data_IF_727689053657
#
_entry.id   IF_727689053657
#
_cell.length_a   1.000
_cell.length_b   1.000
_cell.length_c   1.000
_cell.angle_alpha   90.00
_cell.angle_beta   90.00
_cell.angle_gamma   90.00
#
_symmetry.space_group_name_H-M   'P 1'
#
loop_
_entity.id
_entity.type
_entity.pdbx_description
1 polymer ?
#
# COMPACT_ATOMS: atom_id res chain seq x y z
N UNK A 1 -13.62 7.91 -11.47
CA UNK A 1 -13.59 7.22 -10.51
C UNK A 1 -12.00 6.93 -10.25
N UNK A 2 -11.52 6.69 -9.07
CA UNK A 2 -9.82 6.76 -9.16
C UNK A 2 -9.85 5.06 -9.18
N UNK A 3 -10.76 4.18 -8.75
CA UNK A 3 -11.03 2.82 -9.22
C UNK A 3 -10.74 2.00 -10.44
N UNK A 4 -11.13 2.79 -11.82
CA UNK A 4 -11.54 2.71 -12.66
C UNK A 4 -9.96 2.71 -13.76
N UNK A 5 -8.93 3.94 -13.07
CA UNK A 5 -7.60 3.86 -13.86
C UNK A 5 -6.55 3.35 -13.24
N UNK A 6 -6.26 3.35 -12.11
CA UNK A 6 -5.77 2.60 -11.25
C UNK A 6 -5.30 0.88 -11.13
N UNK A 7 -5.05 0.58 -12.30
CA UNK A 7 -4.86 -0.40 -12.21
C UNK A 7 -3.40 -1.48 -11.71
N UNK A 8 -3.36 -2.62 -11.13
CA UNK A 8 -2.20 -2.94 -10.44
C UNK A 8 -1.16 -3.39 -11.66
N UNK A 9 -1.55 -3.76 -12.86
CA UNK A 9 -0.38 -3.63 -13.74
C UNK A 9 0.18 -2.25 -14.15
N UNK A 10 -0.40 -1.14 -13.91
CA UNK A 10 -0.14 0.11 -14.22
C UNK A 10 1.29 0.20 -12.89
N UNK A 11 1.49 -0.87 -12.14
CA UNK A 11 2.31 -0.31 -10.61
C UNK A 11 3.82 -0.93 -10.76
N UNK A 12 4.09 -1.97 -12.02
CA UNK A 12 5.19 -2.64 -12.40
C UNK A 12 5.58 -3.36 -11.07
N UNK A 13 4.80 -4.17 -10.61
CA UNK A 13 5.17 -5.37 -9.61
C UNK A 13 5.79 -6.28 -9.85
N UNK A 14 6.73 -7.21 -9.34
CA UNK A 14 7.22 -8.07 -9.09
C UNK A 14 6.61 -8.96 -7.70
N UNK A 15 6.16 -10.48 -8.00
CA UNK A 15 5.47 -11.30 -6.77
C UNK A 15 7.08 -10.98 -5.84
N UNK A 16 6.56 -11.05 -4.19
CA UNK A 16 7.63 -10.56 -3.25
C UNK A 16 8.69 -12.38 -3.27
N UNK A 17 8.16 -13.31 -3.68
CA UNK A 17 8.87 -14.17 -4.04
C UNK A 17 10.24 -14.44 -5.09
N UNK A 18 9.99 -14.03 -6.11
CA UNK A 18 10.67 -13.74 -7.55
C UNK A 18 11.76 -12.63 -7.68
N UNK A 19 11.53 -11.91 -6.80
CA UNK A 19 12.37 -10.79 -6.06
C UNK A 19 13.95 -11.14 -5.88
N UNK A 20 14.90 -10.87 -7.20
CA UNK A 20 15.91 -11.21 -6.80
C UNK A 20 16.37 -9.43 -6.76
N UNK A 21 17.03 -9.38 -5.47
CA UNK A 21 17.70 -8.53 -4.61
C UNK A 21 18.96 -7.84 -5.60
N UNK A 22 18.15 -6.67 -6.19
CA UNK A 22 19.32 -5.81 -6.74
C UNK A 22 19.45 -4.78 -6.14
N UNK A 23 20.58 -3.90 -6.38
CA UNK A 23 21.07 -3.11 -5.26
C UNK A 23 20.03 -1.79 -5.00
N UNK A 24 19.15 -1.56 -6.20
CA UNK A 24 17.76 -0.99 -6.00
C UNK A 24 16.87 -1.54 -4.31
N UNK A 25 17.46 -1.00 -3.26
CA UNK A 25 16.43 -1.22 -1.97
C UNK A 25 14.99 -0.53 -2.42
N UNK A 26 14.59 -0.67 -3.12
CA UNK A 26 12.97 -0.31 -3.35
C UNK A 26 12.32 -0.86 -2.13
N UNK A 27 11.99 -0.21 -1.22
CA UNK A 27 11.50 -0.44 0.09
C UNK A 27 9.87 -0.53 -0.02
N UNK A 28 9.40 -0.35 -1.58
CA UNK A 28 7.78 -0.07 -1.24
C UNK A 28 6.90 -1.26 -1.62
N UNK A 29 6.28 -1.79 -0.80
CA UNK A 29 5.52 -2.92 -0.52
C UNK A 29 3.95 -2.52 -0.79
N UNK A 30 3.52 -3.69 -2.25
CA UNK A 30 1.95 -3.46 -2.35
C UNK A 30 1.48 -4.77 -1.60
N UNK A 31 0.75 -4.42 -0.63
CA UNK A 31 -0.12 -5.70 -0.06
C UNK A 31 -1.69 -5.28 -0.74
N UNK A 32 -1.62 -6.05 -1.60
CA UNK A 32 -3.13 -6.16 -2.59
C UNK A 32 -3.78 -7.76 -1.74
N UNK A 33 -5.71 -7.65 -2.27
CA UNK A 33 -6.54 -8.64 -2.15
C UNK A 33 -6.78 -8.13 -0.19
N UNK A 34 -7.05 -7.22 -0.01
CA UNK A 34 -7.29 -6.81 1.33
C UNK A 34 -8.46 -7.49 1.23
N UNK A 35 -9.38 -7.32 2.81
CA UNK A 35 -10.76 -7.41 2.71
C UNK A 35 -11.67 -6.58 2.31
N UNK A 36 -12.96 -6.90 1.71
CA UNK A 36 -13.59 -6.50 1.01
C UNK A 36 -14.29 -5.27 2.42
N UNK A 37 -13.80 -3.72 2.03
CA UNK A 37 -13.83 -2.99 3.59
C UNK A 37 -15.20 -3.16 3.70
N UNK A 38 -16.62 -2.59 3.36
CA UNK A 38 -18.26 -2.83 3.80
C UNK A 38 -18.18 -4.05 4.35
N UNK A 39 -17.44 -5.44 4.39
CA UNK A 39 -18.35 -6.27 4.82
C UNK A 39 -16.99 -6.67 6.04
N UNK A 40 -15.95 -5.97 6.47
CA UNK A 40 -15.08 -6.24 7.75
C UNK A 40 -14.13 -4.92 7.73
N UNK A 41 -14.32 -3.80 7.79
CA UNK A 41 -14.27 -2.73 8.02
C UNK A 41 -12.58 -3.01 8.88
N UNK A 42 -11.43 -2.14 8.36
CA UNK A 42 -9.90 -2.17 8.75
C UNK A 42 -9.81 -1.19 8.52
N UNK A 43 -8.82 -0.47 9.70
CA UNK A 43 -7.58 0.91 9.66
C UNK A 43 -6.02 0.67 9.14
N UNK A 44 -5.46 1.55 8.39
CA UNK A 44 -4.05 1.35 8.81
C UNK A 44 -3.61 0.46 9.55
N UNK A 45 -3.73 1.16 10.77
CA UNK A 45 -3.29 0.44 12.08
C UNK A 45 -3.59 -1.43 11.80
N UNK A 46 -4.54 -1.37 11.37
CA UNK A 46 -4.86 -2.89 11.91
C UNK A 46 -4.14 -3.88 10.26
N UNK A 47 -3.70 -2.60 9.34
CA UNK A 47 -2.88 -3.37 8.34
C UNK A 47 -1.06 -2.86 8.65
N UNK A 48 -0.94 -2.51 9.31
CA UNK A 48 0.36 -2.13 10.11
C UNK A 48 0.86 -3.28 11.03
N UNK A 49 -0.18 -4.09 11.89
CA UNK A 49 -0.09 -4.93 12.62
C UNK A 49 0.53 -6.04 12.03
N UNK A 50 -0.10 -6.38 11.12
CA UNK A 50 0.43 -7.68 10.13
C UNK A 50 1.75 -7.54 9.81
N UNK A 51 2.27 -6.23 9.97
CA UNK A 51 3.59 -6.08 9.09
C UNK A 51 4.64 -5.67 10.39
N UNK A 52 4.04 -5.47 11.51
CA UNK A 52 5.18 -4.99 12.88
C UNK A 52 6.00 -6.41 13.07
N UNK A 53 6.11 -7.60 13.21
CA UNK A 53 7.08 -8.43 13.07
C UNK A 53 7.67 -8.43 12.35
N UNK A 54 8.01 -7.98 10.81
CA UNK A 54 9.07 -7.38 10.60
C UNK A 54 10.21 -6.43 10.62
N UNK A 55 9.18 -5.90 11.30
CA UNK A 55 10.30 -4.46 11.71
C UNK A 55 9.29 -3.41 11.41
N UNK A 56 8.47 -3.50 10.84
CA UNK A 56 7.34 -1.93 10.42
C UNK A 56 7.11 -1.31 11.14
N UNK A 57 7.29 0.07 11.38
CA UNK A 57 6.83 0.81 12.06
C UNK A 57 5.99 1.63 11.39
N UNK A 58 4.58 2.12 12.09
CA UNK A 58 3.38 2.38 11.97
C UNK A 58 4.00 4.55 11.87
N UNK A 59 3.64 5.04 10.68
CA UNK A 59 3.55 6.41 10.65
C UNK A 59 2.45 6.88 9.59
N UNK A 60 1.89 8.29 9.34
CA UNK A 60 1.17 8.43 8.30
C UNK A 60 1.78 8.51 6.95
N UNK A 61 3.40 8.36 6.79
CA UNK A 61 4.23 8.27 5.82
C UNK A 61 4.15 7.12 5.64
N UNK A 62 4.31 6.23 6.18
CA UNK A 62 4.84 4.09 5.84
C UNK A 62 3.80 3.60 5.33
N UNK A 63 2.65 4.08 5.54
CA UNK A 63 1.42 3.26 4.99
C UNK A 63 0.72 4.11 4.22
N UNK A 64 0.09 3.75 2.98
CA UNK A 64 -0.79 4.11 2.61
C UNK A 64 -2.05 3.16 2.46
N UNK A 65 -3.88 3.49 2.53
CA UNK A 65 -4.33 2.26 2.39
C UNK A 65 -5.61 2.49 1.25
N UNK A 66 -5.79 1.84 -0.01
CA UNK A 66 -6.79 2.04 -0.45
C UNK A 66 -7.96 1.00 -0.19
N UNK A 67 -8.96 1.22 0.74
CA UNK A 67 -9.85 0.30 0.84
C UNK A 67 -10.64 -0.31 -0.30
N UNK A 68 -10.86 0.61 -1.15
CA UNK A 68 -11.98 0.17 -2.35
C UNK A 68 -11.19 -0.31 -3.46
N UNK A 69 -9.97 -0.06 -3.45
CA UNK A 69 -8.82 -0.95 -4.65
C UNK A 69 -8.38 -2.12 -3.52
N UNK A 70 -8.91 -2.26 -2.42
CA UNK A 70 -8.43 -3.70 -1.71
C UNK A 70 -6.67 -3.85 -1.69
N UNK A 71 -6.06 -2.44 -1.57
CA UNK A 71 -4.88 -1.77 -1.46
C UNK A 71 -4.05 -1.60 -0.79
N UNK A 72 -2.84 -1.34 -0.10
CA UNK A 72 -2.10 -1.12 0.67
C UNK A 72 -0.75 -0.62 -0.10
N UNK A 73 -0.28 0.31 0.49
CA UNK A 73 1.49 0.42 -0.19
C UNK A 73 2.09 1.09 1.20
N UNK A 74 2.74 0.05 1.40
CA UNK A 74 4.00 0.67 2.52
C UNK A 74 5.32 0.59 2.14
N UNK A 75 5.93 1.28 3.18
CA UNK A 75 7.55 1.84 3.71
C UNK A 75 7.83 0.85 3.90
N UNK A 76 8.57 -0.57 3.77
CA UNK A 76 9.12 -1.21 4.40
C UNK A 76 10.70 -0.51 5.06
N UNK A 77 11.14 -1.25 6.21
CA UNK A 77 12.43 -0.64 6.92
C UNK A 77 13.26 -1.75 5.59
N UNK A 78 13.00 -3.08 6.11
CA UNK A 78 13.61 -4.09 5.27
C UNK A 78 12.77 -4.77 4.70
N UNK A 79 12.65 -5.00 3.52
CA UNK A 79 12.04 -6.06 2.38
C UNK A 79 12.81 -7.06 2.56
N UNK A 80 13.89 -7.20 2.32
CA UNK A 80 14.62 -8.61 2.61
C UNK A 80 13.93 -9.17 3.76
N UNK A 81 13.81 -8.78 5.02
CA UNK A 81 14.09 -9.25 6.22
C UNK A 81 12.11 -9.98 6.20
N UNK A 82 11.00 -9.37 5.35
CA UNK A 82 10.10 -10.20 5.12
C UNK A 82 10.17 -10.93 3.91
N UNK A 83 10.59 -10.62 3.15
CA UNK A 83 10.74 -11.99 2.31
C UNK A 83 11.64 -13.33 2.72
N UNK A 84 12.38 -13.23 3.45
CA UNK A 84 12.98 -14.39 4.30
C UNK A 84 12.07 -14.86 5.11
N UNK A 85 10.95 -14.19 5.68
CA UNK A 85 10.15 -14.96 6.54
C UNK A 85 8.97 -15.41 5.62
N UNK A 86 8.71 -14.55 4.63
CA UNK A 86 7.40 -14.94 3.71
C UNK A 86 7.87 -16.84 3.05
N UNK A 87 9.56 -16.94 2.62
CA UNK A 87 9.76 -17.78 2.21
C UNK A 87 10.08 -19.00 2.77
N UNK A 88 10.46 -18.72 4.25
CA UNK A 88 10.58 -19.71 5.60
C UNK A 88 9.32 -20.41 6.00
N UNK A 89 8.41 -19.66 5.82
CA UNK A 89 7.14 -19.92 6.50
C UNK A 89 6.17 -20.84 5.34
N UNK A 90 6.53 -20.55 4.20
CA UNK A 90 5.57 -20.61 3.21
C UNK A 90 3.89 -21.05 3.36
N UNK A 91 3.45 -19.92 4.67
CA UNK A 91 2.50 -19.78 5.16
C UNK A 91 1.49 -18.58 4.33
N UNK A 92 0.43 -18.81 4.02
CA UNK A 92 -0.19 -18.14 3.01
C UNK A 92 -0.42 -16.51 4.18
N UNK A 93 -0.39 -15.45 4.03
CA UNK A 93 -0.38 -14.32 4.26
C UNK A 93 -2.12 -13.85 4.46
N UNK A 94 -2.45 -14.35 5.65
CA UNK A 94 -3.82 -13.76 5.64
C UNK A 94 -4.45 -12.79 6.55
N UNK A 95 -5.28 -11.99 6.20
CA UNK A 95 -5.72 -11.15 7.16
C UNK A 95 -7.66 -10.96 6.86
N UNK A 96 -8.59 -11.17 7.79
CA UNK A 96 -9.88 -11.65 8.31
C UNK A 96 -10.33 -12.19 7.02
N UNK A 97 -10.07 -13.40 6.87
CA UNK A 97 -10.33 -14.75 5.67
C UNK A 97 -9.42 -14.63 4.54
N UNK A 98 -9.03 -12.69 4.59
CA UNK A 98 -8.52 -12.98 3.14
C UNK A 98 -6.87 -13.09 2.40
N UNK A 99 -6.91 -14.41 1.73
CA UNK A 99 -5.53 -14.34 1.41
C UNK A 99 -4.97 -13.10 0.75
N UNK A 100 -3.90 -12.12 1.18
CA UNK A 100 -2.90 -11.34 1.08
C UNK A 100 -1.98 -11.58 -0.24
N UNK A 101 -1.80 -10.46 -1.11
CA UNK A 101 -0.80 -10.74 -2.02
C UNK A 101 -0.07 -9.32 -1.91
N UNK A 102 2.00 -10.03 -1.70
CA UNK A 102 2.76 -9.58 -1.26
C UNK A 102 3.67 -9.65 -2.42
N UNK A 103 3.98 -8.01 -3.05
CA UNK A 103 4.61 -7.43 -4.47
C UNK A 103 5.39 -6.24 -3.76
N UNK A 104 6.59 -6.57 -4.58
CA UNK A 104 7.52 -5.16 -4.75
C UNK A 104 7.00 -4.40 -5.59
N UNK A 105 6.89 -3.05 -5.84
CA UNK A 105 6.66 -1.98 -6.49
C UNK A 105 8.16 -1.53 -6.74
N UNK A 106 8.40 -1.44 -8.06
CA UNK A 106 9.29 -1.02 -9.13
C UNK A 106 9.22 0.34 -9.51
N UNK A 107 8.35 0.88 -9.96
CA UNK A 107 8.00 2.66 -9.93
C UNK A 107 8.57 3.10 -8.48
N UNK A 108 9.05 4.39 -8.71
CA UNK A 108 9.14 5.85 -8.14
C UNK A 108 8.00 6.40 -7.77
N UNK A 109 7.57 5.79 -6.63
CA UNK A 109 6.01 6.07 -5.64
C UNK A 109 6.78 7.12 -4.62
N UNK A 110 6.84 8.30 -4.56
CA UNK A 110 6.85 9.20 -3.10
C UNK A 110 6.10 9.26 -1.88
N UNK A 111 6.29 9.17 -0.70
CA UNK A 111 4.99 8.51 0.72
C UNK A 111 5.12 9.79 1.15
N UNK A 112 5.13 10.95 0.63
CA UNK A 112 4.49 12.13 1.57
C UNK A 112 2.97 12.22 1.10
N UNK A 113 2.20 12.48 2.29
CA UNK A 113 0.42 12.75 1.26
C UNK A 113 0.28 12.86 0.37
N UNK A 114 0.62 14.20 0.35
CA UNK A 114 0.36 14.80 -1.36
C UNK A 114 1.02 14.42 -2.60
N UNK A 115 2.28 14.06 -2.43
CA UNK A 115 3.22 13.33 -3.39
C UNK A 115 2.82 11.93 -3.91
N UNK A 116 2.22 11.23 -3.13
CA UNK A 116 2.03 9.74 -2.97
C UNK A 116 0.77 10.10 -3.80
N UNK A 117 0.00 10.81 -3.68
CA UNK A 117 -1.75 11.15 -4.44
C UNK A 117 -1.36 11.25 -6.09
N UNK A 118 0.23 12.71 -6.25
CA UNK A 118 0.32 13.13 -7.16
C UNK A 118 0.90 11.72 -8.10
N UNK A 119 1.49 10.88 -7.51
CA UNK A 119 2.11 9.33 -8.22
C UNK A 119 1.54 9.32 -8.33
N UNK A 120 0.14 8.59 -7.50
CA UNK A 120 -0.89 7.77 -8.60
C UNK A 120 -1.77 8.09 -9.28
N UNK A 121 -1.76 9.48 -9.45
CA UNK A 121 -2.26 10.11 -10.32
C UNK A 121 -1.68 9.91 -11.83
N UNK A 122 -0.49 10.18 -11.42
CA UNK A 122 0.82 9.73 -13.03
C UNK A 122 0.24 8.21 -12.98
N UNK A 123 0.53 7.67 -12.13
CA UNK A 123 0.11 6.15 -12.49
C UNK A 123 -0.82 5.86 -13.87
N UNK A 124 -2.00 6.57 -13.44
CA UNK A 124 -3.74 6.71 -14.09
C UNK A 124 -3.31 7.64 -15.11
N UNK A 125 -2.43 8.10 -15.78
CA UNK A 125 -2.30 9.07 -16.91
C UNK A 125 -3.29 10.38 -16.30
N UNK A 126 -3.35 10.56 -15.27
CA UNK A 126 -3.90 11.93 -15.36
C UNK A 126 -2.72 13.25 -14.42
N UNK A 127 -2.49 14.51 -15.30
CA UNK A 127 -2.18 15.46 -15.43
C UNK A 127 -2.07 15.91 -14.05
N UNK A 128 -1.15 16.41 -13.05
CA UNK A 128 -1.78 16.80 -12.15
C UNK A 128 -0.61 18.03 -12.15
N UNK A 129 -1.16 18.92 -12.64
CA UNK A 129 -0.53 20.07 -12.76
C UNK A 129 -0.35 21.03 -11.13
N UNK A 130 -1.20 20.79 -10.26
CA UNK A 130 -1.41 21.62 -9.35
C UNK A 130 0.15 21.06 -8.23
N UNK A 131 0.61 21.66 -7.58
CA UNK A 131 2.02 21.75 -6.73
C UNK A 131 1.45 21.51 -5.33
N UNK A 132 0.29 21.36 -4.55
CA UNK A 132 -0.73 21.12 -3.83
C UNK A 132 -1.08 22.18 -2.67
N UNK A 133 -1.01 23.32 -3.43
CA UNK A 133 -1.52 24.79 -2.70
C UNK A 133 -3.06 24.66 -2.58
N UNK A 134 -4.34 24.11 -3.88
CA UNK A 134 -5.58 23.82 -3.70
C UNK A 134 -5.95 22.38 -2.86
N UNK A 135 -4.99 21.55 -2.18
CA UNK A 135 -5.43 20.40 -1.74
C UNK A 135 -5.37 20.52 -0.44
N UNK A 136 -6.59 19.80 0.11
CA UNK A 136 -6.48 19.63 1.33
C UNK A 136 -6.75 18.14 2.43
N UNK A 137 -5.86 17.85 2.78
CA UNK A 137 -5.44 16.57 3.64
C UNK A 137 -6.20 16.32 4.79
N UNK A 138 -7.31 15.54 5.06
CA UNK A 138 -8.45 15.31 6.03
C UNK A 138 -7.89 14.05 6.61
N UNK A 139 -7.19 13.90 7.93
CA UNK A 139 -7.38 12.88 9.07
C UNK A 139 -8.36 12.11 9.83
N UNK A 140 -8.20 12.33 10.45
CA UNK A 140 -8.64 11.11 11.88
C UNK A 140 -10.54 11.44 11.55
N UNK A 141 -10.65 11.27 10.03
CA UNK A 141 -12.33 10.75 9.78
C UNK A 141 -12.79 9.75 10.55
N UNK A 142 -14.08 9.96 11.32
CA UNK A 142 -14.69 8.88 12.09
C UNK A 142 -15.35 7.99 11.14
N UNK A 143 -15.66 6.97 11.07
CA UNK A 143 -16.67 6.22 10.03
C UNK A 143 -17.88 6.80 9.95
N UNK A 144 -18.95 7.09 11.01
CA UNK A 144 -19.60 8.06 11.59
C UNK A 144 -20.03 9.21 10.66
N UNK A 145 -19.04 9.91 10.14
CA UNK A 145 -18.31 11.29 9.88
C UNK A 145 -18.15 10.99 7.97
N UNK A 146 -17.71 10.17 7.78
CA UNK A 146 -17.84 9.05 6.31
C UNK A 146 -19.30 9.30 5.58
N UNK A 147 -20.45 8.94 6.47
CA UNK A 147 -21.24 8.87 5.93
C UNK A 147 -22.37 9.80 5.65
N UNK A 148 -22.29 10.63 4.74
CA UNK A 148 -22.64 11.43 4.22
C UNK A 148 -23.13 11.28 2.71
#
# INVERSE_FOLDING_TARGET
RMEIHLQRRNLMCSNLTNFHSTKLQNKLLLVGNLPVFHHNPYTEANVADLLRPFGFHYSDHTIFVLPTLRMAFVVMPSITELRKFYIKNQKEFTFKGSKLILEIIHCKIFTSPFQFYKSLMKLMNFDVTNDGSSVVFIQNISSQEAKD
#
